data_IF_928177270741
#
_entry.id   IF_928177270741
#
_cell.length_a   1.000
_cell.length_b   1.000
_cell.length_c   1.000
_cell.angle_alpha   90.00
_cell.angle_beta   90.00
_cell.angle_gamma   90.00
#
_symmetry.space_group_name_H-M   'P 1'
#
loop_
_entity.id
_entity.type
_entity.pdbx_description
1 polymer ?
#
# COMPACT_ATOMS: atom_id res chain seq x y z
N UNK A 1 0.28 13.82 -10.37
CA UNK A 1 0.19 12.16 -10.57
C UNK A 1 -0.72 11.42 -9.31
N UNK A 2 -1.48 10.30 -9.95
CA UNK A 2 -2.07 9.42 -8.74
C UNK A 2 -1.95 8.58 -8.49
N UNK A 3 -1.41 7.57 -7.38
CA UNK A 3 -1.01 6.36 -7.12
C UNK A 3 -1.61 5.61 -6.42
N UNK A 4 -2.61 4.48 -6.58
CA UNK A 4 -3.53 3.75 -5.61
C UNK A 4 -2.75 2.44 -5.50
N UNK A 5 -2.43 2.84 -3.60
CA UNK A 5 -1.52 1.75 -3.22
C UNK A 5 -2.48 0.67 -1.97
N UNK A 6 -2.47 -0.13 -2.59
CA UNK A 6 -2.81 -1.40 -2.13
C UNK A 6 -2.30 -2.41 -1.71
N UNK A 7 -3.22 -3.05 -0.97
CA UNK A 7 -2.52 -4.51 -0.15
C UNK A 7 -2.83 -5.77 -1.32
N UNK A 8 -1.60 -5.73 -1.88
CA UNK A 8 -1.67 -6.57 -2.79
C UNK A 8 -0.36 -7.28 -3.08
N UNK A 9 -0.18 -8.34 -3.61
CA UNK A 9 1.47 -8.75 -3.97
C UNK A 9 1.81 -8.65 -5.86
N UNK A 10 2.40 -7.89 -5.99
CA UNK A 10 3.53 -7.77 -7.39
C UNK A 10 4.07 -9.21 -7.89
N UNK A 11 4.62 -9.81 -6.74
CA UNK A 11 5.39 -10.87 -7.28
C UNK A 11 4.63 -12.16 -7.10
N UNK A 12 3.50 -12.14 -7.13
CA UNK A 12 2.12 -13.25 -6.75
C UNK A 12 1.19 -12.67 -7.69
N UNK A 13 1.47 -11.95 -9.03
CA UNK A 13 0.45 -11.55 -10.02
C UNK A 13 -0.83 -10.71 -9.35
N UNK A 14 -0.52 -10.05 -7.95
CA UNK A 14 -1.03 -8.66 -7.43
C UNK A 14 -2.26 -9.74 -7.46
N UNK A 15 -2.25 -11.04 -6.55
CA UNK A 15 -3.19 -11.53 -5.20
C UNK A 15 -3.21 -10.66 -4.08
N UNK A 16 -4.39 -10.09 -3.22
CA UNK A 16 -4.69 -9.58 -2.17
C UNK A 16 -3.93 -10.23 -0.83
N UNK A 17 -3.15 -9.56 -0.73
CA UNK A 17 -2.54 -9.43 0.58
C UNK A 17 -3.38 -9.25 2.03
N UNK A 18 -3.46 -9.95 2.51
CA UNK A 18 -4.21 -10.04 4.05
C UNK A 18 -3.46 -9.62 5.02
N UNK A 19 -3.20 -9.06 5.86
CA UNK A 19 -2.64 -9.13 7.59
C UNK A 19 -3.23 -8.13 8.19
N UNK A 20 -2.46 -7.75 9.92
CA UNK A 20 -2.45 -6.45 10.20
C UNK A 20 -1.62 -5.68 9.64
N UNK A 21 -1.65 -4.12 9.49
CA UNK A 21 -0.87 -3.01 9.91
C UNK A 21 -0.01 -3.17 10.71
N UNK A 22 1.08 -3.55 10.96
CA UNK A 22 2.25 -3.19 11.94
C UNK A 22 3.11 -2.22 11.92
N UNK A 23 3.11 -1.27 11.06
CA UNK A 23 3.37 0.32 10.93
C UNK A 23 2.64 0.63 9.62
N UNK A 24 2.91 1.84 9.60
CA UNK A 24 2.58 2.91 8.39
C UNK A 24 3.09 4.61 8.87
N UNK A 25 4.22 4.59 7.81
CA UNK A 25 4.48 5.44 7.79
C UNK A 25 3.86 6.40 5.84
N UNK A 26 3.52 7.34 6.35
CA UNK A 26 2.79 7.80 4.57
C UNK A 26 3.93 9.10 4.62
N UNK A 27 4.27 9.03 3.34
CA UNK A 27 5.13 10.69 2.59
C UNK A 27 4.24 11.93 2.78
N UNK A 28 4.98 12.78 3.31
CA UNK A 28 4.64 14.52 3.12
C UNK A 28 5.47 15.11 2.84
N UNK A 29 4.84 16.28 2.72
CA UNK A 29 5.68 17.92 2.31
C UNK A 29 5.45 18.43 0.98
N UNK A 30 6.07 19.07 0.59
CA UNK A 30 5.64 19.89 -0.74
C UNK A 30 4.89 19.20 -1.88
N UNK A 31 3.94 19.21 -2.51
CA UNK A 31 3.08 19.07 -3.62
C UNK A 31 2.93 17.24 -3.07
N UNK A 32 2.68 17.00 -1.96
CA UNK A 32 2.26 15.66 -1.62
C UNK A 32 1.35 15.22 -0.80
N UNK A 33 0.20 15.03 -0.94
CA UNK A 33 -1.42 14.47 -0.36
C UNK A 33 -1.40 13.12 -0.61
N UNK A 34 -1.89 12.72 0.60
CA UNK A 34 -2.20 11.52 1.25
C UNK A 34 -3.38 11.13 1.78
N UNK A 35 -4.52 10.74 0.43
CA UNK A 35 -6.02 10.22 1.46
C UNK A 35 -5.81 8.93 1.64
N UNK A 36 -5.72 8.35 2.96
CA UNK A 36 -5.44 7.29 3.51
C UNK A 36 -6.68 6.81 4.47
N UNK A 37 -7.22 5.77 4.36
CA UNK A 37 -8.55 5.27 4.55
C UNK A 37 -8.09 3.59 5.70
N UNK A 38 -6.70 3.79 6.07
CA UNK A 38 -6.45 2.76 7.29
C UNK A 38 -5.28 3.94 8.07
N UNK A 39 -5.23 3.05 9.10
CA UNK A 39 -4.29 3.18 10.63
C UNK A 39 -3.33 2.32 10.75
N UNK A 40 -2.44 2.56 11.97
CA UNK A 40 -1.71 1.58 12.06
C UNK A 40 -2.55 0.58 13.17
N UNK A 41 -2.22 -0.59 13.38
CA UNK A 41 -3.22 -1.40 13.95
C UNK A 41 -4.01 -2.13 13.25
N UNK A 42 -4.80 -1.67 12.07
CA UNK A 42 -5.93 -1.98 11.63
C UNK A 42 -5.96 -3.24 10.46
N UNK A 43 -6.39 -4.13 10.64
CA UNK A 43 -6.70 -5.23 9.69
C UNK A 43 -7.28 -5.13 8.62
N UNK A 44 -6.68 -5.84 7.60
CA UNK A 44 -6.71 -5.67 5.84
C UNK A 44 -8.26 -6.70 5.48
N UNK A 45 -9.40 -5.95 5.18
CA UNK A 45 -10.52 -6.91 5.31
C UNK A 45 -10.48 -7.86 4.03
N UNK A 46 -10.46 -9.22 4.14
CA UNK A 46 -11.26 -9.97 2.74
C UNK A 46 -12.17 -9.87 1.92
N UNK A 47 -13.09 -8.59 1.93
CA UNK A 47 -14.73 -8.57 1.45
C UNK A 47 -14.71 -7.43 0.75
N UNK A 48 -13.37 -6.68 0.34
CA UNK A 48 -13.42 -5.30 -0.11
C UNK A 48 -12.05 -5.05 -0.55
N UNK A 49 -12.30 -4.13 -1.70
CA UNK A 49 -11.02 -4.00 -2.15
C UNK A 49 -10.28 -3.37 -1.92
N UNK A 50 -8.75 -4.10 -1.87
CA UNK A 50 -7.81 -3.98 -0.92
C UNK A 50 -6.60 -2.57 -1.01
N UNK A 51 -7.74 -1.19 -1.27
CA UNK A 51 -7.08 0.18 -1.16
C UNK A 51 -6.71 0.45 -0.12
N UNK A 52 -5.93 0.85 0.06
CA UNK A 52 -5.37 1.78 1.74
C UNK A 52 -5.16 2.87 1.43
N UNK A 53 -4.49 3.47 0.39
CA UNK A 53 -4.35 4.86 0.32
C UNK A 53 -4.43 5.43 -1.15
N UNK A 54 -4.78 6.75 -1.38
CA UNK A 54 -4.27 7.46 -2.64
C UNK A 54 -3.64 8.08 -2.55
N UNK A 55 -2.09 8.44 -3.19
CA UNK A 55 -0.91 9.38 -2.92
C UNK A 55 -1.25 10.43 -4.32
N UNK A 56 -1.65 11.14 -4.07
CA UNK A 56 -1.41 12.08 -5.35
C UNK A 56 -0.13 13.20 -4.78
N UNK A 57 0.30 13.65 -5.73
CA UNK A 57 1.32 14.33 -6.39
C UNK A 57 1.48 15.04 -7.45
N UNK A 58 1.85 16.26 -7.42
CA UNK A 58 2.04 16.91 -8.23
C UNK A 58 2.99 18.12 -7.91
N UNK A 59 3.10 18.76 -9.83
CA UNK A 59 4.62 19.11 -10.13
C UNK A 59 4.32 20.59 -11.22
N UNK A 60 5.21 21.24 -11.11
CA UNK A 60 4.18 22.66 -12.46
C UNK A 60 4.88 22.06 -13.67
N UNK A 61 5.63 20.80 -14.01
CA UNK A 61 6.01 19.89 -14.81
C UNK A 61 5.87 18.75 -14.44
N UNK A 62 6.24 17.96 -15.44
CA UNK A 62 6.18 16.21 -15.55
C UNK A 62 7.46 16.06 -14.70
N UNK A 63 8.38 16.48 -15.42
CA UNK A 63 9.66 16.30 -14.65
C UNK A 63 10.00 16.13 -12.75
N UNK A 64 9.05 17.41 -12.50
CA UNK A 64 9.06 17.83 -11.15
C UNK A 64 7.89 16.73 -10.24
N UNK A 65 7.33 16.52 -10.99
CA UNK A 65 6.01 15.63 -10.54
C UNK A 65 6.59 14.34 -10.91
N UNK A 66 7.68 13.84 -11.49
CA UNK A 66 7.93 12.13 -11.33
C UNK A 66 8.69 12.34 -10.06
N UNK A 67 9.65 13.83 -10.19
CA UNK A 67 11.13 13.65 -8.68
C UNK A 67 10.46 13.33 -7.13
N UNK A 68 9.10 14.32 -7.25
CA UNK A 68 8.83 14.29 -6.18
C UNK A 68 7.98 12.84 -5.82
N UNK A 69 7.48 12.38 -7.21
CA UNK A 69 6.22 11.03 -6.97
C UNK A 69 7.99 10.10 -6.68
N UNK A 70 8.60 9.84 -7.00
CA UNK A 70 10.25 9.17 -6.53
C UNK A 70 10.41 8.81 -4.95
N UNK A 71 10.00 10.24 -4.45
CA UNK A 71 10.62 10.55 -3.01
C UNK A 71 9.88 10.27 -2.12
N UNK A 72 8.09 10.64 -2.82
CA UNK A 72 6.80 9.95 -1.75
C UNK A 72 6.86 8.71 -1.72
N UNK A 73 6.83 8.30 -3.39
CA UNK A 73 7.03 6.24 -2.56
C UNK A 73 7.95 5.94 -2.11
N UNK A 74 9.44 6.57 -1.88
CA UNK A 74 10.40 5.77 -1.19
C UNK A 74 10.24 6.31 0.36
N UNK A 75 9.23 7.22 0.75
CA UNK A 75 8.70 7.32 2.42
C UNK A 75 8.59 6.77 3.01
N UNK A 76 7.60 6.10 1.93
CA UNK A 76 6.24 4.72 2.50
C UNK A 76 6.95 3.81 3.79
N UNK A 77 7.14 3.56 4.27
CA UNK A 77 6.66 2.65 5.64
C UNK A 77 5.58 1.70 5.93
N UNK A 78 5.31 0.47 4.97
CA UNK A 78 4.35 -0.43 5.51
C UNK A 78 4.54 -1.70 5.61
N UNK A 79 4.83 -2.12 7.24
CA UNK A 79 4.77 -3.51 7.46
C UNK A 79 3.54 -4.14 8.40
N UNK A 80 3.56 -5.84 7.87
CA UNK A 80 2.56 -6.87 8.10
C UNK A 80 2.02 -7.01 7.47
N UNK A 81 2.14 -6.99 5.87
CA UNK A 81 1.44 -7.66 4.72
C UNK A 81 2.51 -6.52 3.32
N UNK A 82 2.04 -7.17 2.69
CA UNK A 82 2.43 -6.84 0.91
C UNK A 82 1.86 -6.22 0.31
N UNK A 83 2.79 -5.13 -0.43
CA UNK A 83 1.99 -3.84 -1.31
C UNK A 83 2.42 -3.53 -2.45
N UNK A 84 1.80 -2.87 -3.35
CA UNK A 84 2.17 -2.60 -4.54
C UNK A 84 3.33 -1.24 -4.37
N UNK A 85 3.60 -0.73 -3.30
CA UNK A 85 4.69 0.41 -3.55
C UNK A 85 5.97 0.40 -4.54
N UNK A 86 6.64 -0.83 -4.12
CA UNK A 86 7.66 -0.87 -4.91
C UNK A 86 7.43 -1.31 -6.73
N UNK A 87 6.42 -1.35 -6.96
CA UNK A 87 5.52 -1.33 -8.38
C UNK A 87 5.52 0.19 -8.85
N UNK A 88 5.00 0.66 -8.31
CA UNK A 88 4.92 1.98 -8.60
C UNK A 88 6.02 2.95 -8.70
N UNK A 89 7.06 2.70 -7.67
CA UNK A 89 8.59 2.93 -7.49
C UNK A 89 9.20 2.77 -9.54
N UNK A 90 9.12 1.22 -9.03
CA UNK A 90 9.50 0.89 -11.31
C UNK A 90 8.75 1.65 -11.57
N UNK A 91 7.57 1.46 -11.66
CA UNK A 91 7.39 2.19 -13.23
C UNK A 91 7.16 3.66 -13.53
N UNK A 92 7.68 4.53 -12.21
CA UNK A 92 8.28 6.20 -12.15
C UNK A 92 9.89 5.68 -13.18
N UNK A 93 10.23 4.96 -13.07
CA UNK A 93 11.66 4.40 -13.22
C UNK A 93 11.63 4.29 -14.86
N UNK A 94 10.97 3.88 -15.37
CA UNK A 94 10.72 3.20 -16.73
C UNK A 94 10.70 4.32 -17.49
N UNK A 95 12.06 3.95 -18.38
CA UNK A 95 12.20 4.94 -19.41
C UNK A 95 10.75 5.58 -20.44
N UNK A 96 9.56 4.18 -20.84
CA UNK A 96 8.45 4.43 -20.96
C UNK A 96 7.49 5.19 -20.80
N UNK A 97 7.16 5.73 -19.39
CA UNK A 97 6.48 5.96 -18.40
C UNK A 97 7.44 7.87 -18.25
N UNK A 98 8.54 7.62 -18.04
CA UNK A 98 9.22 8.95 -18.18
C UNK A 98 9.09 9.85 -19.30
N UNK A 99 9.19 9.31 -20.43
CA UNK A 99 9.11 9.69 -22.29
C UNK A 99 7.64 10.00 -22.64
N UNK A 100 6.62 9.43 -21.54
CA UNK A 100 5.22 9.45 -21.83
C UNK A 100 4.77 8.44 -23.19
N UNK A 101 5.96 7.67 -23.50
CA UNK A 101 5.62 6.92 -24.93
C UNK A 101 5.25 5.42 -24.26
N UNK A 102 4.03 5.12 -23.56
CA UNK A 102 3.78 4.26 -23.08
C UNK A 102 2.29 3.79 -23.53
N UNK A 103 1.72 2.31 -23.56
CA UNK A 103 0.22 1.87 -24.03
C UNK A 103 -0.29 1.25 -22.45
N UNK A 104 -1.70 0.92 -22.53
CA UNK A 104 -1.92 0.13 -21.38
C UNK A 104 -1.56 -1.25 -21.31
N UNK A 105 -0.10 -1.54 -22.12
CA UNK A 105 0.08 -2.76 -21.87
C UNK A 105 1.75 -2.72 -21.45
N UNK A 106 1.95 -1.46 -20.79
CA UNK A 106 3.64 -1.68 -20.43
C UNK A 106 3.83 -2.72 -19.27
N UNK A 107 2.94 -2.80 -18.10
CA UNK A 107 3.22 -4.17 -17.63
C UNK A 107 3.28 -5.51 -18.79
N UNK A 108 2.12 -5.76 -18.94
CA UNK A 108 2.46 -7.21 -19.85
C UNK A 108 3.79 -7.23 -20.80
N UNK A 109 4.36 -6.35 -21.74
CA UNK A 109 5.12 -6.24 -22.18
C UNK A 109 6.72 -5.86 -21.73
N UNK A 110 6.45 -5.26 -20.76
CA UNK A 110 8.48 -5.51 -19.64
C UNK A 110 8.27 -5.51 -18.37
N UNK A 111 7.05 -5.97 -17.65
CA UNK A 111 7.36 -6.02 -16.20
C UNK A 111 7.67 -7.24 -16.12
N UNK A 112 9.08 -7.58 -15.10
CA UNK A 112 9.65 -8.35 -14.64
C UNK A 112 9.69 -8.19 -12.51
N UNK A 113 8.82 -9.08 -12.09
CA UNK A 113 8.85 -9.32 -10.56
C UNK A 113 9.99 -9.27 -10.06
N UNK A 114 10.85 -9.56 -10.66
CA UNK A 114 12.55 -9.58 -10.22
C UNK A 114 12.63 -8.50 -10.12
N UNK A 115 12.95 -7.55 -10.80
CA UNK A 115 13.38 -6.02 -10.77
C UNK A 115 13.01 -5.48 -9.70
N UNK A 116 11.90 -5.96 -9.16
CA UNK A 116 10.79 -5.02 -7.82
C UNK A 116 12.19 -5.10 -6.43
N UNK A 117 12.84 -5.98 -6.41
CA UNK A 117 14.09 -6.06 -5.64
C UNK A 117 14.78 -4.67 -5.59
N UNK A 118 15.55 -4.38 -6.66
CA UNK A 118 15.41 -2.93 -6.45
C UNK A 118 15.24 -1.92 -5.78
N UNK A 119 13.98 -1.91 -5.94
CA UNK A 119 13.34 -0.77 -5.01
C UNK A 119 12.65 -0.70 -3.56
N UNK A 120 13.45 -2.12 -2.83
CA UNK A 120 13.40 -1.90 -1.48
C UNK A 120 14.69 -1.05 -1.28
N UNK A 121 14.54 -0.72 -0.04
CA UNK A 121 15.86 0.01 0.82
C UNK A 121 16.46 -0.78 1.44
N UNK A 122 17.92 -0.63 1.48
CA UNK A 122 18.87 -0.96 2.55
C UNK A 122 18.17 -1.61 4.12
N UNK A 123 17.51 -0.36 4.09
CA UNK A 123 16.93 0.03 5.74
C UNK A 123 15.72 -1.09 5.91
N UNK A 124 14.76 -1.16 4.83
CA UNK A 124 13.62 -2.43 4.87
C UNK A 124 14.44 -3.79 4.73
N UNK A 125 15.69 -4.07 3.98
CA UNK A 125 15.77 -5.44 3.83
C UNK A 125 16.95 -5.57 5.11
N UNK A 126 17.06 -4.80 6.00
CA UNK A 126 17.74 -4.46 7.23
C UNK A 126 16.90 -5.38 8.31
N UNK A 127 15.58 -4.49 8.38
CA UNK A 127 14.52 -5.05 8.90
C UNK A 127 14.26 -5.55 8.80
N UNK A 128 13.79 -6.31 7.64
CA UNK A 128 13.04 -7.80 7.01
C UNK A 128 14.30 -8.80 7.54
N UNK A 129 15.67 -9.12 7.53
CA UNK A 129 16.41 -9.59 7.84
C UNK A 129 16.47 -9.52 9.44
N UNK A 130 16.22 -8.45 10.34
CA UNK A 130 16.51 -9.11 11.79
C UNK A 130 15.35 -9.04 12.04
N UNK A 131 13.90 -8.97 11.65
CA UNK A 131 12.45 -9.75 11.94
C UNK A 131 12.88 -11.04 11.94
N UNK A 132 13.25 -11.62 10.68
CA UNK A 132 13.28 -13.12 10.17
C UNK A 132 14.46 -13.90 11.11
N UNK A 133 15.97 -13.06 11.64
CA UNK A 133 16.49 -13.70 12.84
C UNK A 133 15.82 -13.74 14.14
N UNK A 134 14.73 -12.65 14.63
CA UNK A 134 14.10 -12.86 16.05
C UNK A 134 13.27 -13.67 15.75
N UNK A 135 12.63 -13.78 14.65
CA UNK A 135 11.34 -14.90 14.57
C UNK A 135 12.16 -16.83 14.74
N UNK A 136 13.50 -16.77 13.64
CA UNK A 136 14.61 -18.09 14.15
C UNK A 136 14.69 -18.23 15.38
N UNK A 137 15.35 -17.18 16.38
CA UNK A 137 15.68 -17.38 17.68
C UNK A 137 14.12 -17.61 18.29
N UNK A 138 13.23 -17.61 18.06
CA UNK A 138 12.29 -17.85 18.66
C UNK A 138 11.77 -16.38 19.91
N UNK A 139 12.15 -15.63 19.51
CA UNK A 139 11.98 -14.12 20.18
C UNK A 139 10.93 -13.57 19.47
N UNK A 140 9.66 -13.62 20.17
CA UNK A 140 7.89 -12.95 20.37
C UNK A 140 6.87 -14.39 20.05
N UNK A 141 6.21 -14.28 21.10
CA UNK A 141 5.21 -14.95 21.03
C UNK A 141 4.08 -14.24 19.90
N UNK A 142 3.50 -14.54 18.73
CA UNK A 142 2.84 -14.19 17.93
C UNK A 142 1.05 -14.41 18.65
N UNK A 143 0.84 -13.44 19.21
CA UNK A 143 -0.70 -13.49 19.78
C UNK A 143 -1.52 -13.47 18.21
N UNK A 144 -1.66 -14.65 17.46
CA UNK A 144 -2.53 -14.90 16.29
C UNK A 144 -4.12 -14.24 16.47
N UNK A 145 -4.17 -13.38 17.27
CA UNK A 145 -5.60 -12.84 17.12
C UNK A 145 -5.91 -12.13 15.18
N UNK A 146 -6.26 -13.58 14.34
CA UNK A 146 -7.25 -12.97 13.58
C UNK A 146 -8.58 -12.94 13.74
N UNK A 147 -9.22 -11.99 14.02
CA UNK A 147 -10.68 -11.86 14.61
C UNK A 147 -11.00 -10.61 15.25
N UNK A 148 -11.07 -9.51 14.54
CA UNK A 148 -11.71 -8.39 15.17
C UNK A 148 -13.49 -9.09 15.08
N UNK A 149 -14.03 -9.57 15.73
CA UNK A 149 -15.74 -9.37 15.35
C UNK A 149 -15.64 -7.87 15.61
N UNK A 150 -16.69 -6.61 14.74
CA UNK A 150 -16.40 -5.72 14.37
C UNK A 150 -18.23 -4.98 15.75
N UNK A 151 -17.46 -5.19 16.88
CA UNK A 151 -18.21 -4.99 18.00
C UNK A 151 -18.27 -3.21 18.04
N UNK A 152 -17.08 -2.54 17.62
CA UNK A 152 -17.31 -0.88 17.57
C UNK A 152 -17.51 -0.21 16.34
N UNK A 153 -18.95 -0.32 15.86
CA UNK A 153 -19.24 0.15 14.98
C UNK A 153 -19.30 2.13 14.97
N UNK A 154 -18.72 2.37 13.91
CA UNK A 154 -18.41 3.83 13.74
C UNK A 154 -20.02 4.37 13.90
N UNK A 155 -20.10 5.60 14.38
CA UNK A 155 -21.62 6.30 13.72
C UNK A 155 -22.29 6.23 12.71
N UNK A 156 -21.44 6.01 11.32
CA UNK A 156 -21.49 5.69 10.34
C UNK A 156 -22.50 4.29 9.93
N UNK A 157 -21.85 3.10 10.80
CA UNK A 157 -22.53 1.95 11.03
C UNK A 157 -23.84 1.80 11.56
N UNK A 158 -24.03 2.43 12.61
CA UNK A 158 -25.55 2.43 13.32
C UNK A 158 -26.32 2.68 12.73
N UNK A 159 -26.33 3.94 11.82
CA UNK A 159 -26.71 4.92 11.21
C UNK A 159 -27.69 4.23 9.58
N UNK A 160 -26.83 3.52 9.35
CA UNK A 160 -26.83 2.23 8.07
C UNK A 160 -28.27 1.56 8.30
N UNK A 161 -28.35 0.90 9.47
CA UNK A 161 -29.16 0.27 9.89
C UNK A 161 -29.79 0.59 10.69
N UNK A 162 -30.33 1.71 10.91
CA UNK A 162 -31.73 2.49 10.94
C UNK A 162 -32.58 2.77 10.19
N UNK A 163 -32.27 2.67 8.71
CA UNK A 163 -32.82 2.89 7.75
C UNK A 163 -33.10 2.01 7.38
N UNK A 164 -32.96 0.86 7.62
CA UNK A 164 -33.18 -0.52 6.84
C UNK A 164 -34.17 -1.06 7.66
N UNK A 165 -34.35 -0.52 8.72
CA UNK A 165 -35.22 -1.15 9.55
C UNK A 165 -37.14 -0.50 9.23
N UNK A 166 -36.66 0.40 8.50
CA UNK A 166 -37.98 1.34 8.44
C UNK A 166 -38.58 1.45 7.34
N UNK A 167 -38.04 0.70 6.23
CA UNK A 167 -38.56 0.62 5.19
C UNK A 167 -39.61 -0.29 4.83
N UNK A 168 -40.60 -0.47 5.38
CA UNK A 168 -41.97 -1.09 4.58
C UNK A 168 -43.11 -0.90 5.81
N UNK A 169 -43.93 0.62 4.45
CA UNK A 169 -45.53 0.67 4.49
C UNK A 169 -45.67 1.03 3.59
#
# INVERSE_FOLDING_TARGET
MEFRIYAEDPWKNFTPSLGRILRLRTPQGAGVRNDLGVREGYDIPIYYDPMLAKLIVYGEDRETCLGRSRRALGEYRMLGFVHNVALHRWVVDQEEFISGHYSTRLLDDRFDPSELASFISDDELELMAAALALIEAGVGEADAAIGTTPDDLSPWGERGRSLMTHGHR
#
